data_IF_330117029411
#
_entry.id   IF_330117029411
#
_cell.length_a   1.000
_cell.length_b   1.000
_cell.length_c   1.000
_cell.angle_alpha   90.00
_cell.angle_beta   90.00
_cell.angle_gamma   90.00
#
_symmetry.space_group_name_H-M   'P 1'
#
loop_
_entity.id
_entity.type
_entity.pdbx_description
1 polymer ?
#
# COMPACT_ATOMS: atom_id res chain seq x y z
N UNK A 1 -52.90 -6.22 -35.70
CA UNK A 1 -52.59 -7.66 -35.20
C UNK A 1 -51.66 -8.22 -35.70
N UNK A 2 -50.11 -8.24 -35.70
CA UNK A 2 -48.94 -8.62 -36.72
C UNK A 2 -48.10 -9.56 -34.85
N UNK A 3 -48.69 -10.55 -35.60
CA UNK A 3 -48.31 -11.84 -34.80
C UNK A 3 -46.23 -11.98 -34.63
N UNK A 4 -45.66 -11.94 -32.97
CA UNK A 4 -44.28 -11.95 -32.91
C UNK A 4 -44.20 -13.19 -33.05
N UNK A 5 -42.78 -13.50 -34.32
CA UNK A 5 -42.70 -14.76 -34.51
C UNK A 5 -41.77 -15.59 -32.98
N UNK A 6 -41.72 -16.17 -32.85
CA UNK A 6 -40.84 -17.24 -31.26
C UNK A 6 -39.66 -17.54 -32.22
N UNK A 7 -38.38 -17.33 -31.44
CA UNK A 7 -37.48 -18.61 -31.28
C UNK A 7 -36.45 -17.69 -31.98
N UNK A 8 -36.15 -16.46 -32.14
CA UNK A 8 -34.22 -16.76 -32.46
C UNK A 8 -33.45 -16.97 -30.73
N UNK A 9 -32.81 -18.29 -31.40
CA UNK A 9 -31.68 -18.63 -30.62
C UNK A 9 -30.59 -17.54 -30.67
N UNK A 10 -30.62 -17.25 -29.69
CA UNK A 10 -28.87 -15.78 -29.94
C UNK A 10 -27.95 -17.32 -29.39
N UNK A 11 -27.26 -18.10 -30.42
CA UNK A 11 -26.11 -18.65 -30.31
C UNK A 11 -24.91 -17.25 -29.46
N UNK A 12 -24.53 -17.33 -28.83
CA UNK A 12 -23.55 -16.52 -28.01
C UNK A 12 -22.82 -17.19 -28.54
N UNK A 13 -21.46 -16.72 -29.74
CA UNK A 13 -20.44 -17.57 -29.96
C UNK A 13 -19.51 -18.00 -28.92
N UNK A 14 -19.11 -19.20 -28.79
CA UNK A 14 -18.24 -19.81 -27.69
C UNK A 14 -16.98 -19.02 -27.19
N UNK A 15 -16.41 -18.48 -28.79
CA UNK A 15 -15.19 -17.79 -28.41
C UNK A 15 -14.86 -16.69 -27.54
N UNK A 16 -16.34 -15.64 -27.34
CA UNK A 16 -16.27 -14.61 -26.29
C UNK A 16 -16.27 -15.04 -25.01
N UNK A 17 -16.77 -16.03 -24.46
CA UNK A 17 -16.31 -17.08 -23.07
C UNK A 17 -15.00 -16.98 -22.93
N UNK A 18 -14.77 -17.47 -24.01
CA UNK A 18 -13.29 -17.77 -23.71
C UNK A 18 -11.99 -16.54 -23.86
N UNK A 19 -12.73 -15.54 -24.23
CA UNK A 19 -11.58 -14.14 -24.26
C UNK A 19 -12.61 -13.39 -22.91
N UNK A 20 -12.98 -13.76 -21.93
CA UNK A 20 -13.25 -13.21 -20.52
C UNK A 20 -12.45 -14.35 -19.55
N UNK A 21 -11.55 -14.77 -20.30
CA UNK A 21 -10.83 -15.86 -19.16
C UNK A 21 -9.77 -15.06 -18.48
N UNK A 22 -9.58 -14.66 -17.31
CA UNK A 22 -8.18 -13.82 -16.81
C UNK A 22 -6.60 -13.90 -17.43
N UNK A 23 -6.57 -15.42 -17.73
CA UNK A 23 -5.54 -15.54 -18.81
C UNK A 23 -5.27 -14.84 -19.84
N UNK A 24 -6.71 -14.84 -21.00
CA UNK A 24 -6.52 -14.45 -22.46
C UNK A 24 -6.81 -13.36 -22.34
N UNK A 25 -6.96 -12.39 -20.91
CA UNK A 25 -6.75 -10.69 -20.68
C UNK A 25 -5.48 -10.56 -20.02
N UNK A 26 -5.08 -10.85 -19.73
CA UNK A 26 -3.83 -10.52 -19.20
C UNK A 26 -2.52 -10.76 -20.14
N UNK A 27 -3.08 -12.00 -21.31
CA UNK A 27 -2.24 -12.54 -22.32
C UNK A 27 -1.84 -10.64 -23.29
N UNK A 28 -3.57 -10.37 -23.55
CA UNK A 28 -3.39 -9.17 -24.16
C UNK A 28 -3.40 -8.05 -23.46
N UNK A 29 -3.23 -7.69 -22.23
CA UNK A 29 -2.63 -6.47 -21.47
C UNK A 29 -1.36 -6.39 -21.38
N UNK A 30 -0.31 -7.25 -21.21
CA UNK A 30 0.68 -7.17 -21.26
C UNK A 30 1.90 -7.42 -22.56
N UNK A 31 2.61 -6.80 -23.03
CA UNK A 31 3.38 -7.24 -24.01
C UNK A 31 4.63 -8.18 -23.63
N UNK A 32 5.13 -9.11 -24.21
CA UNK A 32 6.27 -9.40 -23.59
C UNK A 32 7.75 -8.88 -23.47
N UNK A 33 8.33 -9.22 -22.32
CA UNK A 33 9.18 -8.54 -21.63
C UNK A 33 8.69 -7.20 -20.81
N UNK A 34 7.21 -6.78 -20.79
CA UNK A 34 6.97 -5.87 -19.86
C UNK A 34 6.14 -6.33 -18.35
N UNK A 35 6.03 -7.88 -18.44
CA UNK A 35 5.27 -9.11 -17.74
C UNK A 35 5.99 -9.07 -16.82
N UNK A 36 7.37 -9.47 -16.52
CA UNK A 36 8.19 -9.25 -14.99
C UNK A 36 8.18 -7.83 -14.27
N UNK A 37 8.30 -6.51 -15.31
CA UNK A 37 8.26 -5.08 -14.72
C UNK A 37 6.79 -4.85 -14.27
N UNK A 38 5.70 -5.38 -14.22
CA UNK A 38 4.18 -5.08 -13.94
C UNK A 38 4.42 -6.15 -12.91
N UNK A 39 4.66 -7.95 -12.97
CA UNK A 39 5.02 -8.17 -11.98
C UNK A 39 5.26 -7.53 -10.37
N UNK A 40 6.81 -7.31 -10.55
CA UNK A 40 7.63 -6.47 -9.79
C UNK A 40 6.65 -5.43 -9.08
N UNK A 41 6.03 -4.35 -9.95
CA UNK A 41 5.37 -3.59 -9.22
C UNK A 41 4.16 -3.81 -8.71
N UNK A 42 3.47 -4.73 -9.11
CA UNK A 42 1.98 -5.34 -8.20
C UNK A 42 2.62 -6.22 -6.71
N UNK A 43 3.70 -7.09 -7.26
CA UNK A 43 4.39 -7.21 -5.58
C UNK A 43 4.55 -5.96 -4.70
N UNK A 44 5.28 -5.08 -5.13
CA UNK A 44 5.58 -4.22 -4.40
C UNK A 44 4.62 -3.32 -4.12
N UNK A 45 3.20 -2.78 -4.95
CA UNK A 45 2.16 -2.29 -4.11
C UNK A 45 1.49 -3.33 -3.27
N UNK A 46 1.52 -4.73 -3.53
CA UNK A 46 0.83 -5.92 -2.23
C UNK A 46 1.57 -5.63 -0.96
N UNK A 47 3.49 -5.65 -1.06
CA UNK A 47 4.00 -5.27 -0.13
C UNK A 47 4.16 -4.19 1.02
N UNK A 48 4.07 -3.00 0.37
CA UNK A 48 3.65 -1.46 0.81
C UNK A 48 2.34 -2.02 1.63
N UNK A 49 1.10 -2.10 1.16
CA UNK A 49 -0.19 -2.35 1.78
C UNK A 49 -0.11 -3.02 2.77
N UNK A 50 0.27 -4.40 2.73
CA UNK A 50 0.03 -6.04 3.56
C UNK A 50 1.45 -4.74 4.74
N UNK A 51 2.40 -4.03 4.60
CA UNK A 51 3.00 -3.59 5.96
C UNK A 51 2.36 -2.42 6.29
N UNK A 52 1.65 -1.63 5.55
CA UNK A 52 0.40 -0.82 6.20
C UNK A 52 -0.72 -1.30 6.80
N UNK A 53 -0.93 -2.27 6.83
CA UNK A 53 -2.11 -3.11 7.39
C UNK A 53 -1.72 -3.98 8.20
N UNK A 54 -0.49 -4.32 8.60
CA UNK A 54 0.04 -4.74 9.92
C UNK A 54 0.02 -2.91 10.53
N UNK A 55 1.06 -2.64 10.92
CA UNK A 55 1.42 -1.49 11.28
C UNK A 55 0.31 -0.56 11.64
N UNK A 56 -0.96 -0.80 11.58
CA UNK A 56 -2.01 0.18 11.54
C UNK A 56 -2.70 0.43 12.92
N UNK A 57 -2.93 -1.25 13.37
CA UNK A 57 -3.36 -1.45 14.72
C UNK A 57 -2.27 -1.84 15.43
N UNK A 58 -1.09 -1.95 15.02
CA UNK A 58 -0.13 -2.07 16.22
C UNK A 58 0.28 -0.73 16.98
N UNK A 59 0.01 0.44 16.17
CA UNK A 59 0.27 1.98 16.35
C UNK A 59 -0.84 2.25 17.32
N UNK A 60 -2.05 1.63 17.02
CA UNK A 60 -3.06 2.10 18.01
C UNK A 60 -3.50 1.54 19.42
N UNK A 61 -3.04 0.20 18.97
CA UNK A 61 -2.42 -0.87 20.37
C UNK A 61 -1.45 -0.28 21.28
N UNK A 62 -0.10 0.02 20.86
CA UNK A 62 0.64 0.63 21.51
C UNK A 62 0.42 2.06 22.19
N UNK A 63 -0.73 3.05 21.24
CA UNK A 63 -1.07 4.69 22.10
C UNK A 63 -1.64 4.14 23.15
N UNK A 64 -3.23 2.95 22.74
CA UNK A 64 -4.08 2.74 23.96
C UNK A 64 -3.37 2.12 25.50
N UNK A 65 -2.21 1.69 25.37
CA UNK A 65 -1.61 0.83 26.04
C UNK A 65 -0.94 1.72 27.62
N UNK A 66 -0.25 2.97 26.52
CA UNK A 66 -0.10 4.06 27.90
C UNK A 66 -0.58 5.28 27.87
N UNK A 67 -1.58 5.68 26.93
CA UNK A 67 -2.40 6.89 26.47
C UNK A 67 -3.77 6.63 26.63
N UNK A 68 -5.05 7.67 27.37
CA UNK A 68 -6.01 7.11 27.49
C UNK A 68 -6.32 7.84 25.71
N UNK A 69 -7.44 7.41 25.18
CA UNK A 69 -8.14 7.49 24.20
C UNK A 69 -9.05 8.89 23.33
N UNK A 70 -9.19 9.97 24.94
CA UNK A 70 -9.47 11.12 24.77
C UNK A 70 -8.12 12.04 24.33
N UNK A 71 -7.12 11.38 24.17
CA UNK A 71 -5.72 12.09 23.77
C UNK A 71 -5.08 11.77 21.85
N UNK A 72 -6.21 10.72 21.13
CA UNK A 72 -5.89 10.22 19.89
C UNK A 72 -6.04 11.94 18.81
N UNK A 73 -7.33 12.40 19.26
CA UNK A 73 -7.25 13.71 18.55
C UNK A 73 -5.71 14.75 18.62
N UNK A 74 -5.31 14.84 19.47
CA UNK A 74 -4.07 15.39 19.52
C UNK A 74 -2.89 14.61 18.33
N UNK A 75 -2.61 13.53 18.98
CA UNK A 75 -1.73 12.52 18.00
C UNK A 75 -1.75 12.79 16.50
N UNK A 76 -3.28 12.45 15.79
CA UNK A 76 -4.01 13.14 14.65
C UNK A 76 -3.22 14.63 14.15
N UNK A 77 -3.67 15.40 14.97
CA UNK A 77 -2.89 17.17 14.93
C UNK A 77 -1.59 16.65 14.84
N UNK A 78 -0.75 16.10 15.38
CA UNK A 78 0.55 15.97 16.03
C UNK A 78 1.26 15.24 14.31
N UNK A 79 0.80 14.07 13.68
CA UNK A 79 0.72 13.95 12.66
C UNK A 79 0.77 14.67 11.33
N UNK A 80 -0.42 15.38 11.49
CA UNK A 80 -1.03 16.35 10.16
C UNK A 80 0.38 17.21 10.32
N UNK A 81 0.46 17.82 11.00
CA UNK A 81 1.49 18.90 11.34
C UNK A 81 3.36 18.43 10.81
N UNK A 82 3.32 17.05 11.44
CA UNK A 82 4.84 16.19 10.36
C UNK A 82 4.53 16.02 9.39
N UNK A 83 3.44 15.72 9.10
CA UNK A 83 3.22 15.34 7.33
C UNK A 83 3.56 16.42 6.28
N UNK A 84 3.30 18.01 6.62
CA UNK A 84 3.70 19.09 5.98
C UNK A 84 5.35 19.17 5.49
N UNK A 85 6.28 19.48 6.76
CA UNK A 85 7.59 19.29 6.49
C UNK A 85 8.13 18.11 5.89
N UNK A 86 7.79 16.87 6.12
CA UNK A 86 7.73 15.65 5.32
C UNK A 86 7.75 15.49 3.63
N UNK A 87 6.54 16.02 4.08
CA UNK A 87 6.36 16.12 2.41
C UNK A 87 7.11 17.48 1.21
N UNK A 88 7.63 18.40 2.21
CA UNK A 88 7.88 19.19 1.23
C UNK A 88 9.72 18.69 1.26
N UNK A 89 10.24 18.15 2.52
CA UNK A 89 11.49 17.35 2.48
C UNK A 89 11.23 16.46 1.72
N UNK A 90 11.10 15.25 1.31
CA UNK A 90 10.58 14.26 0.16
C UNK A 90 10.49 15.43 -1.43
N UNK A 91 9.93 16.15 -1.60
CA UNK A 91 9.80 17.08 -2.51
C UNK A 91 11.06 17.88 -2.73
N UNK A 92 11.74 18.36 -1.66
CA UNK A 92 13.73 18.86 -2.02
C UNK A 92 14.13 18.13 -2.65
N UNK A 93 14.12 16.81 -1.71
CA UNK A 93 14.96 15.62 -2.61
C UNK A 93 14.52 15.36 -3.66
N UNK A 94 13.58 14.99 -3.97
CA UNK A 94 13.56 14.76 -5.08
C UNK A 94 13.46 15.54 -7.09
N UNK A 95 13.82 16.62 -6.36
CA UNK A 95 14.33 17.77 -7.01
C UNK A 95 16.09 17.54 -7.50
N UNK A 96 16.60 16.48 -6.63
CA UNK A 96 18.11 16.65 -6.31
C UNK A 96 18.82 14.98 -7.09
N UNK A 97 17.73 14.22 -6.61
CA UNK A 97 18.13 12.70 -6.98
C UNK A 97 17.03 12.15 -7.55
N UNK A 98 17.37 10.86 -8.52
CA UNK A 98 16.61 9.76 -9.31
C UNK A 98 15.75 9.59 -8.35
N UNK A 99 14.54 9.50 -9.00
CA UNK A 99 13.10 8.44 -8.79
C UNK A 99 13.59 7.54 -7.59
N UNK A 100 14.24 6.44 -8.39
CA UNK A 100 14.78 5.01 -8.00
C UNK A 100 15.75 5.44 -6.36
N UNK A 101 16.52 6.24 -6.48
CA UNK A 101 17.26 6.81 -5.19
C UNK A 101 16.67 7.46 -4.40
N UNK A 102 15.40 8.25 -4.69
CA UNK A 102 14.67 9.00 -3.58
C UNK A 102 13.51 7.88 -2.95
N UNK A 103 13.46 6.75 -3.38
CA UNK A 103 12.58 5.58 -3.27
C UNK A 103 13.50 5.13 -2.90
N UNK A 104 14.51 4.24 -2.53
CA UNK A 104 15.41 3.82 -1.72
C UNK A 104 16.10 4.45 -0.37
N UNK A 105 16.25 5.47 -0.64
CA UNK A 105 16.52 6.39 0.53
C UNK A 105 15.35 6.79 1.38
N UNK A 106 14.10 6.70 1.12
CA UNK A 106 12.76 6.66 1.61
C UNK A 106 12.77 5.02 2.09
N UNK A 107 12.53 4.43 2.34
CA UNK A 107 12.49 2.94 2.21
C UNK A 107 13.39 2.70 3.59
N UNK A 108 15.01 3.06 3.14
CA UNK A 108 15.76 3.40 3.98
C UNK A 108 15.55 3.76 5.20
N UNK A 109 15.32 5.19 4.76
CA UNK A 109 14.83 5.96 6.31
C UNK A 109 13.77 5.10 7.14
N UNK A 110 12.81 4.83 6.39
CA UNK A 110 11.55 4.26 7.12
C UNK A 110 12.16 3.20 7.96
N UNK A 111 13.02 1.91 7.54
CA UNK A 111 13.13 0.92 8.14
C UNK A 111 14.14 1.35 9.07
N UNK A 112 15.41 2.62 8.85
CA UNK A 112 15.97 2.95 10.12
C UNK A 112 14.92 3.15 11.28
N UNK A 113 14.10 4.44 10.77
CA UNK A 113 12.88 4.73 11.83
C UNK A 113 12.38 3.53 12.80
N UNK A 114 11.94 3.11 11.65
CA UNK A 114 11.23 1.16 12.43
C UNK A 114 12.27 0.46 13.64
N UNK A 115 13.72 0.57 13.02
CA UNK A 115 14.40 0.27 14.29
C UNK A 115 14.96 0.53 15.41
N UNK A 116 14.58 1.84 15.06
CA UNK A 116 14.43 3.29 16.16
C UNK A 116 13.66 2.75 17.22
N UNK A 117 12.49 2.79 16.39
CA UNK A 117 10.95 3.14 17.71
C UNK A 117 11.54 1.80 18.41
N UNK A 118 11.96 0.11 17.81
CA UNK A 118 11.74 -0.87 18.29
C UNK A 118 13.00 -0.65 19.81
N UNK A 119 14.01 -0.13 19.15
CA UNK A 119 14.69 -0.03 20.37
C UNK A 119 14.04 1.08 21.44
N UNK A 120 13.73 2.30 21.03
CA UNK A 120 13.13 3.38 21.91
C UNK A 120 12.27 2.72 22.86
N UNK A 121 11.47 1.67 22.44
CA UNK A 121 10.16 1.65 22.91
C UNK A 121 10.53 0.28 24.23
N UNK A 122 11.74 0.08 24.27
CA UNK A 122 12.56 -0.55 25.42
C UNK A 122 13.20 0.48 26.72
N UNK A 123 13.21 1.65 26.29
CA UNK A 123 13.42 2.80 26.99
C UNK A 123 12.54 3.60 27.55
N UNK A 124 11.32 3.15 27.63
CA UNK A 124 10.18 3.39 28.40
C UNK A 124 10.11 5.02 28.29
N UNK A 125 9.99 5.88 27.10
CA UNK A 125 10.11 6.95 26.82
C UNK A 125 8.51 7.62 26.50
N UNK A 126 7.82 8.39 27.58
CA UNK A 126 6.24 8.77 27.67
C UNK A 126 5.72 9.59 26.26
N UNK A 127 6.88 9.97 25.86
CA UNK A 127 6.23 11.09 24.38
C UNK A 127 6.23 10.00 22.93
N UNK A 128 7.42 8.58 23.27
CA UNK A 128 7.16 7.97 22.53
C UNK A 128 6.00 7.45 21.60
N UNK A 129 4.75 6.75 22.22
CA UNK A 129 3.85 6.79 21.65
C UNK A 129 2.76 7.89 20.73
N UNK A 130 3.29 8.97 21.31
CA UNK A 130 2.92 10.12 19.86
C UNK A 130 3.72 9.98 18.96
N UNK A 131 4.47 9.67 18.68
CA UNK A 131 5.84 9.98 17.75
C UNK A 131 5.71 8.94 16.67
N UNK A 132 5.70 7.79 17.66
CA UNK A 132 5.53 6.27 16.75
C UNK A 132 4.12 6.26 16.16
N UNK A 133 2.72 6.92 16.77
CA UNK A 133 1.49 6.99 16.45
C UNK A 133 1.66 7.78 14.69
N UNK A 134 2.10 9.10 15.05
CA UNK A 134 2.33 10.16 13.75
C UNK A 134 3.36 9.42 12.71
N UNK A 135 4.03 8.83 12.47
CA UNK A 135 5.34 8.35 12.17
C UNK A 135 5.03 7.40 11.29
N UNK A 136 3.67 6.72 11.94
CA UNK A 136 3.14 5.40 11.32
C UNK A 136 1.68 6.10 10.56
N UNK A 137 1.47 7.15 11.03
CA UNK A 137 0.82 7.53 10.21
C UNK A 137 1.18 8.59 8.72
N UNK A 138 2.10 9.00 8.76
CA UNK A 138 2.64 10.12 7.68
C UNK A 138 3.42 8.87 6.61
N UNK A 139 4.32 8.10 6.95
CA UNK A 139 5.19 7.81 6.24
C UNK A 139 4.22 6.36 5.03
N UNK A 140 3.50 5.74 5.47
CA UNK A 140 2.40 5.04 4.66
C UNK A 140 1.88 5.89 3.00
N UNK A 141 1.50 7.10 3.46
CA UNK A 141 1.40 8.20 2.45
C UNK A 141 2.27 8.42 1.27
N UNK A 142 4.01 8.63 1.75
CA UNK A 142 4.31 9.21 1.27
C UNK A 142 4.82 8.02 0.62
N UNK A 143 5.35 6.62 1.17
CA UNK A 143 5.28 5.93 -0.39
C UNK A 143 4.84 5.64 -0.65
N UNK A 144 3.11 5.31 -0.44
CA UNK A 144 2.02 5.71 -1.51
C UNK A 144 2.12 6.46 -2.79
N UNK A 145 2.29 7.51 -2.53
CA UNK A 145 2.97 8.50 -3.46
C UNK A 145 4.38 8.60 -4.34
N UNK A 146 4.72 7.77 -3.65
CA UNK A 146 6.08 7.77 -4.05
C UNK A 146 6.37 6.60 -4.95
N UNK A 147 4.81 5.07 -4.93
CA UNK A 147 4.98 3.85 -5.84
C UNK A 147 4.19 4.72 -6.96
N UNK A 148 3.34 5.73 -6.84
CA UNK A 148 2.10 5.69 -7.80
C UNK A 148 3.62 6.71 -9.05
N UNK A 149 4.64 7.99 -8.42
CA UNK A 149 5.85 8.59 -9.14
C UNK A 149 5.75 7.22 -9.94
N UNK A 150 6.29 6.15 -9.22
CA UNK A 150 7.71 5.28 -9.86
C UNK A 150 6.89 4.52 -11.18
N UNK A 151 5.60 4.23 -11.05
CA UNK A 151 4.59 3.80 -11.47
C UNK A 151 4.34 4.78 -12.76
N UNK A 152 4.13 5.71 -12.86
CA UNK A 152 4.13 6.83 -13.74
C UNK A 152 5.26 7.04 -14.57
N UNK A 153 6.71 6.70 -13.69
CA UNK A 153 7.89 6.53 -14.69
C UNK A 153 8.10 5.62 -15.68
N UNK A 154 7.61 4.33 -14.72
CA UNK A 154 8.28 3.46 -15.69
C UNK A 154 6.85 2.87 -16.88
N UNK A 155 5.47 3.19 -16.56
CA UNK A 155 4.73 3.04 -17.52
C UNK A 155 4.56 4.38 -18.65
N UNK A 156 4.39 4.10 -20.08
CA UNK A 156 3.46 5.18 -20.57
C UNK A 156 1.94 5.09 -20.37
N UNK A 157 1.31 6.41 -20.43
CA UNK A 157 0.40 6.67 -20.75
C UNK A 157 -0.98 5.81 -21.36
N UNK A 158 -0.96 5.02 -22.33
CA UNK A 158 -1.38 3.76 -22.89
C UNK A 158 -0.94 2.16 -21.83
N UNK A 159 0.15 2.53 -21.52
CA UNK A 159 0.19 0.87 -20.68
C UNK A 159 -0.11 1.27 -18.97
N UNK A 160 -0.07 2.21 -18.90
CA UNK A 160 -0.78 2.98 -17.41
C UNK A 160 -2.15 2.04 -16.98
N UNK A 161 -2.76 2.92 -18.32
CA UNK A 161 -4.52 2.78 -18.18
C UNK A 161 -4.97 1.02 -18.06
N UNK A 162 -4.08 0.01 -18.46
CA UNK A 162 -4.13 -1.16 -18.41
C UNK A 162 -3.72 -1.86 -16.76
N UNK A 163 -2.01 -1.43 -16.83
CA UNK A 163 -1.52 -2.05 -15.50
C UNK A 163 -1.98 -1.49 -14.14
N UNK A 164 -2.58 -0.39 -14.52
CA UNK A 164 -3.30 0.11 -12.68
C UNK A 164 -4.36 -0.69 -12.59
N UNK A 165 -5.13 -0.94 -13.02
CA UNK A 165 -5.83 -2.08 -12.24
C UNK A 165 -5.31 -3.46 -12.22
N UNK A 166 -4.22 -3.81 -12.44
CA UNK A 166 -3.55 -5.08 -11.68
C UNK A 166 -2.83 -4.65 -10.49
N UNK A 167 -2.39 -3.03 -10.38
CA UNK A 167 -1.31 -2.63 -9.32
C UNK A 167 -2.53 -2.62 -8.10
N UNK A 168 -4.00 -2.03 -8.61
CA UNK A 168 -4.93 -1.66 -7.54
C UNK A 168 -5.00 -3.08 -7.16
N UNK A 169 -5.27 -4.27 -8.05
CA UNK A 169 -5.78 -5.89 -7.42
C UNK A 169 -4.28 -6.70 -6.79
N UNK A 170 -3.12 -5.76 -6.65
CA UNK A 170 -1.95 -6.50 -5.75
C UNK A 170 -2.17 -5.51 -4.25
N UNK A 171 -2.29 -4.41 -4.71
CA UNK A 171 -2.93 -3.60 -3.60
C UNK A 171 -4.05 -4.08 -2.58
N UNK A 172 -4.81 -4.75 -3.31
CA UNK A 172 -5.84 -5.07 -2.27
C UNK A 172 -5.54 -6.70 -1.90
N UNK A 173 -5.22 -7.30 -2.72
CA UNK A 173 -4.79 -8.60 -1.91
C UNK A 173 -3.08 -8.42 -0.89
N UNK A 174 -2.57 -7.44 -1.16
CA UNK A 174 -1.76 -7.29 -0.05
C UNK A 174 -2.51 -6.58 1.40
N UNK A 175 -3.41 -5.88 0.94
CA UNK A 175 -4.06 -5.83 2.50
C UNK A 175 -5.05 -6.73 2.94
N UNK A 176 -5.56 -7.51 2.34
CA UNK A 176 -6.43 -8.36 2.63
C UNK A 176 -5.37 -10.07 3.61
N UNK A 177 -4.03 -10.10 2.96
CA UNK A 177 -2.90 -10.49 3.52
C UNK A 177 -2.60 -9.98 5.15
N UNK A 178 -2.19 -8.50 4.70
CA UNK A 178 -1.98 -7.87 6.03
C UNK A 178 -2.67 -8.01 7.04
N UNK A 179 -4.06 -7.71 6.49
CA UNK A 179 -4.97 -7.94 7.43
C UNK A 179 -5.45 -9.29 8.49
N UNK A 180 -5.15 -9.89 7.47
CA UNK A 180 -5.29 -11.50 8.38
C UNK A 180 -3.66 -11.81 9.35
N UNK A 181 -2.45 -11.45 8.49
CA UNK A 181 -1.39 -11.68 9.32
C UNK A 181 -1.48 -11.18 11.02
N UNK A 182 -2.06 -9.47 10.63
CA UNK A 182 -2.50 -9.08 12.51
C UNK A 182 -3.32 -9.98 12.70
N UNK A 183 -4.43 -10.54 12.12
CA UNK A 183 -5.23 -11.02 13.09
C UNK A 183 -4.48 -12.47 13.74
N UNK A 184 -3.71 -12.80 13.28
CA UNK A 184 -3.02 -14.46 13.37
C UNK A 184 -2.11 -13.79 14.59
N UNK A 185 -1.47 -12.85 14.35
CA UNK A 185 -0.44 -11.80 15.55
C UNK A 185 -1.07 -11.49 16.83
N UNK A 186 -2.17 -11.05 16.68
CA UNK A 186 -3.24 -10.95 17.95
C UNK A 186 -3.22 -12.01 18.82
N UNK A 187 -3.82 -13.05 18.25
CA UNK A 187 -4.17 -14.23 18.86
C UNK A 187 -2.87 -15.00 19.73
N UNK A 188 -1.90 -15.00 19.64
CA UNK A 188 -0.67 -15.52 19.94
C UNK A 188 0.19 -14.66 21.30
N UNK A 189 -0.09 -13.42 21.56
CA UNK A 189 0.74 -12.40 22.45
C UNK A 189 1.54 -11.73 21.62
N UNK A 190 2.28 -12.70 20.60
CA UNK A 190 3.48 -12.06 19.71
C UNK A 190 3.06 -10.61 19.41
N UNK A 191 2.16 -9.94 19.76
CA UNK A 191 1.87 -8.62 19.09
C UNK A 191 2.36 -7.53 20.18
N UNK A 192 3.10 -8.23 21.44
CA UNK A 192 3.93 -7.48 22.06
C UNK A 192 5.67 -7.60 22.15
N UNK A 193 5.77 -8.37 21.31
CA UNK A 193 7.20 -8.77 20.75
C UNK A 193 7.76 -8.25 19.30
N UNK A 194 6.55 -7.53 18.32
CA UNK A 194 6.81 -6.52 17.57
C UNK A 194 6.29 -5.38 17.78
N UNK A 195 6.01 -4.56 19.25
CA UNK A 195 5.83 -3.28 19.31
C UNK A 195 7.06 -3.20 20.16
#
# INVERSE_FOLDING_TARGET
>A
LQSAAPGQNIKVPSGRLAALSPRAWLRRSIRHGEEWIAGLMVLYAAGLLCLYYILKPMRSALFLKDLPARDLPNAYLLAAVLAAPLVLLTYKCGRRLSVIALITATNGAVLGCLLFFRWAVSAGIPWLPYLYFAFVQVIPVLCIAQFWLLAGYIFDGRQAKRIFGFLGAGAIIGSLAGSVVTDLLQDDQGFIWLA
#
